data_IF_212708902705
#
_entry.id   IF_212708902705
#
_cell.length_a   1.000
_cell.length_b   1.000
_cell.length_c   1.000
_cell.angle_alpha   90.00
_cell.angle_beta   90.00
_cell.angle_gamma   90.00
#
_symmetry.space_group_name_H-M   'P 1'
#
loop_
_entity.id
_entity.type
_entity.pdbx_description
1 polymer ?
#
# COMPACT_ATOMS: atom_id res chain seq x y z
N UNK A 1 34.76 5.66 3.33
CA UNK A 1 34.12 4.61 2.99
C UNK A 1 32.88 4.75 3.84
N UNK A 2 31.56 5.66 4.28
CA UNK A 2 30.67 5.92 4.95
C UNK A 2 29.89 4.51 5.15
N UNK A 3 29.18 3.97 6.54
CA UNK A 3 28.85 2.50 6.11
C UNK A 3 27.41 2.93 6.08
N UNK A 4 26.67 3.34 5.15
CA UNK A 4 25.76 3.27 4.14
C UNK A 4 24.86 2.55 4.66
N UNK A 5 24.55 0.76 4.71
CA UNK A 5 24.11 -0.15 5.13
C UNK A 5 23.68 0.17 6.88
N UNK A 6 24.71 0.28 7.66
CA UNK A 6 24.28 0.62 9.13
C UNK A 6 23.71 2.14 9.20
N UNK A 7 23.44 3.09 8.74
CA UNK A 7 22.55 4.13 8.87
C UNK A 7 21.02 3.62 8.30
N UNK A 8 21.06 2.68 6.65
CA UNK A 8 20.22 2.24 7.10
C UNK A 8 19.63 1.45 7.61
N UNK A 9 19.68 0.46 8.32
CA UNK A 9 19.37 -0.46 9.17
C UNK A 9 18.98 0.19 10.74
N UNK A 10 19.71 1.47 11.04
CA UNK A 10 19.25 1.87 12.22
C UNK A 10 18.24 2.78 11.84
N UNK A 11 18.08 3.23 10.73
CA UNK A 11 16.77 4.09 10.11
C UNK A 11 15.60 3.26 10.30
N UNK A 12 15.69 2.43 9.41
CA UNK A 12 13.96 1.25 9.91
C UNK A 12 14.33 0.91 11.53
N UNK A 13 15.26 0.66 12.34
CA UNK A 13 14.67 0.27 13.48
C UNK A 13 14.27 1.38 14.47
N UNK A 14 14.74 2.50 13.76
CA UNK A 14 14.37 4.04 14.64
C UNK A 14 12.55 4.16 14.32
N UNK A 15 12.12 3.89 12.74
CA UNK A 15 10.87 3.79 12.60
C UNK A 15 10.01 3.10 12.95
N UNK A 16 10.90 1.88 13.64
CA UNK A 16 9.82 0.59 13.57
C UNK A 16 9.98 0.82 15.43
N UNK A 17 10.57 1.37 16.19
CA UNK A 17 10.55 1.94 17.54
C UNK A 17 9.98 3.28 17.73
N UNK A 18 9.75 4.18 16.66
CA UNK A 18 8.81 5.37 16.92
C UNK A 18 7.45 4.91 16.57
N UNK A 19 7.00 3.85 15.39
CA UNK A 19 5.85 3.81 15.14
C UNK A 19 5.14 2.81 16.61
N UNK A 20 5.92 2.26 16.88
CA UNK A 20 5.59 1.06 18.01
C UNK A 20 5.47 1.51 19.24
N UNK A 21 6.03 2.86 19.49
CA UNK A 21 5.96 3.77 20.65
C UNK A 21 4.59 4.51 20.61
N UNK A 22 4.24 4.96 19.37
CA UNK A 22 3.53 5.77 19.48
C UNK A 22 1.89 5.09 19.48
N UNK A 23 1.98 4.12 18.31
CA UNK A 23 0.68 2.55 18.68
C UNK A 23 0.75 2.11 20.44
N UNK A 24 1.26 2.12 21.08
CA UNK A 24 1.12 1.76 22.52
C UNK A 24 0.55 3.18 22.93
N UNK A 25 0.85 4.28 22.94
CA UNK A 25 0.61 4.93 23.89
C UNK A 25 -0.83 5.73 23.84
N UNK A 26 -1.49 5.50 22.91
CA UNK A 26 -2.54 6.02 21.82
C UNK A 26 -3.94 5.62 22.21
N UNK A 27 -5.07 6.31 22.53
CA UNK A 27 -6.44 6.12 22.56
C UNK A 27 -7.33 5.98 21.44
N UNK A 28 -6.41 6.63 20.63
CA UNK A 28 -7.26 7.16 19.34
C UNK A 28 -6.69 6.54 18.30
N UNK A 29 -6.78 5.81 17.46
CA UNK A 29 -6.20 4.43 16.82
C UNK A 29 -5.93 5.14 15.42
N UNK A 30 -6.74 6.10 15.11
CA UNK A 30 -6.99 6.91 13.80
C UNK A 30 -5.81 7.90 13.53
N UNK A 31 -5.75 8.60 15.20
CA UNK A 31 -4.47 9.69 15.40
C UNK A 31 -3.15 8.96 15.37
N UNK A 32 -3.07 7.86 15.56
CA UNK A 32 -1.97 7.22 15.39
C UNK A 32 -1.52 6.42 14.82
N UNK A 33 -1.92 6.25 13.78
CA UNK A 33 -1.34 5.59 12.58
C UNK A 33 -1.35 6.82 11.75
N UNK A 34 -2.08 7.78 11.63
CA UNK A 34 -2.02 8.95 10.84
C UNK A 34 -0.23 9.68 11.30
N UNK A 35 -0.13 9.83 12.50
CA UNK A 35 1.54 10.29 12.87
C UNK A 35 2.57 8.91 12.87
N UNK A 36 1.93 8.22 13.09
CA UNK A 36 3.11 6.93 12.14
C UNK A 36 3.16 7.07 10.71
N UNK A 37 1.96 7.33 10.02
CA UNK A 37 2.30 7.43 8.30
C UNK A 37 3.16 8.84 8.28
N UNK A 38 3.02 10.14 8.61
CA UNK A 38 3.62 11.48 8.36
C UNK A 38 4.97 10.97 8.95
N UNK A 39 4.96 9.99 9.63
CA UNK A 39 6.97 9.99 10.47
C UNK A 39 7.63 9.10 9.09
N UNK A 40 6.96 8.07 8.83
CA UNK A 40 7.29 7.33 7.67
C UNK A 40 7.61 7.60 6.24
N UNK A 41 6.47 8.81 5.66
CA UNK A 41 6.45 9.84 4.54
C UNK A 41 7.52 10.69 4.49
N UNK A 42 7.84 10.99 6.05
CA UNK A 42 9.38 11.64 6.03
C UNK A 42 10.50 11.07 5.88
N UNK A 43 10.43 10.31 6.53
CA UNK A 43 11.67 9.16 6.72
C UNK A 43 12.28 8.20 5.65
N UNK A 44 11.37 7.91 4.24
CA UNK A 44 11.43 7.15 3.05
C UNK A 44 11.22 7.95 1.99
N UNK A 45 10.98 8.86 1.79
CA UNK A 45 10.44 10.06 0.79
C UNK A 45 9.25 9.18 0.02
N UNK A 46 8.09 9.09 0.87
CA UNK A 46 6.47 8.97 0.23
C UNK A 46 6.37 9.90 0.14
N UNK A 47 4.89 9.89 -0.94
CA UNK A 47 4.04 10.63 -1.37
C UNK A 47 2.80 11.13 -0.67
N UNK A 48 2.47 9.63 -0.72
CA UNK A 48 1.13 9.30 -0.15
C UNK A 48 1.15 7.98 0.49
N UNK A 49 0.03 8.17 1.93
CA UNK A 49 -0.07 7.17 2.15
C UNK A 49 -1.52 7.38 2.91
N UNK A 50 -2.17 5.61 2.55
CA UNK A 50 -3.53 5.31 3.54
C UNK A 50 -3.70 4.43 4.00
N UNK A 51 -4.81 4.12 5.10
CA UNK A 51 -5.46 3.04 5.77
C UNK A 51 -6.92 3.12 5.33
N UNK A 52 -7.37 1.64 5.42
CA UNK A 52 -8.06 1.33 5.11
C UNK A 52 -8.30 0.38 6.11
N UNK A 53 -9.77 0.10 6.38
CA UNK A 53 -10.52 -0.80 7.27
C UNK A 53 -11.67 -1.59 6.58
N UNK A 54 -11.73 -3.27 7.23
CA UNK A 54 -13.16 -3.46 7.23
C UNK A 54 -13.77 -3.04 7.61
N UNK A 55 -15.50 -2.71 7.19
CA UNK A 55 -16.71 -2.30 8.01
C UNK A 55 -17.88 -3.53 8.28
N UNK A 56 -18.60 -3.78 8.79
CA UNK A 56 -19.82 -4.89 8.89
C UNK A 56 -20.98 -4.74 7.66
N UNK A 57 -20.03 -3.60 6.70
CA UNK A 57 -21.52 -4.03 5.41
C UNK A 57 -20.48 -4.09 4.41
N UNK A 58 -19.46 -4.67 4.38
CA UNK A 58 -18.54 -5.24 3.29
C UNK A 58 -18.06 -4.44 3.05
N UNK A 59 -17.57 -2.99 2.95
CA UNK A 59 -16.88 -2.20 2.16
C UNK A 59 -15.22 -2.16 3.17
N UNK A 60 -14.44 -1.46 2.42
CA UNK A 60 -13.17 -1.17 3.25
C UNK A 60 -13.71 0.80 2.95
N UNK A 61 -12.98 1.17 3.87
CA UNK A 61 -13.27 3.01 4.32
C UNK A 61 -11.84 3.40 4.95
N UNK A 62 -11.61 4.40 4.50
CA UNK A 62 -10.65 4.95 5.15
C UNK A 62 -10.48 5.48 6.79
N UNK A 63 -9.88 4.90 7.35
CA UNK A 63 -8.90 5.05 8.68
C UNK A 63 -8.90 6.40 8.48
N UNK A 64 -7.36 6.44 8.00
CA UNK A 64 -6.65 7.81 8.10
C UNK A 64 -5.86 7.71 6.64
N UNK A 65 -5.53 8.84 6.25
CA UNK A 65 -4.11 9.41 5.25
C UNK A 65 -3.51 10.45 5.00
N UNK A 66 -2.06 10.33 4.34
CA UNK A 66 -1.47 11.19 4.49
C UNK A 66 -0.91 11.50 3.31
N UNK A 67 -0.47 12.70 3.15
CA UNK A 67 0.03 13.10 1.54
C UNK A 67 -1.57 13.28 0.70
N UNK A 68 -2.80 13.27 1.63
CA UNK A 68 -4.32 13.55 0.42
C UNK A 68 -4.62 14.33 0.93
N UNK A 69 -5.66 15.16 -0.25
CA UNK A 69 -6.71 16.20 0.39
C UNK A 69 -8.04 15.67 0.70
N UNK A 70 -8.85 16.46 1.63
CA UNK A 70 -9.90 16.15 2.59
C UNK A 70 -10.73 15.00 1.49
N UNK A 71 -11.16 16.08 0.15
CA UNK A 71 -11.47 15.29 -1.07
C UNK A 71 -11.50 13.89 -1.78
N UNK A 72 -9.70 13.86 -1.80
CA UNK A 72 -9.43 12.68 -1.99
C UNK A 72 -9.54 11.51 -1.05
N UNK A 73 -9.26 11.90 0.35
CA UNK A 73 -9.47 10.85 1.18
C UNK A 73 -10.95 10.38 1.83
N UNK A 74 -11.67 11.24 1.17
CA UNK A 74 -13.58 10.77 1.50
C UNK A 74 -13.61 9.73 0.09
N UNK A 75 -12.72 9.65 -0.74
CA UNK A 75 -12.87 8.84 -1.55
C UNK A 75 -12.35 7.16 -1.26
N UNK A 76 -11.72 7.06 -0.18
CA UNK A 76 -10.99 6.04 0.22
C UNK A 76 -12.11 4.99 0.19
N UNK A 77 -12.52 4.19 -0.53
CA UNK A 77 -14.09 3.32 -0.18
C UNK A 77 -13.72 2.14 -1.40
N UNK A 78 -13.74 1.36 -0.58
CA UNK A 78 -13.08 -0.02 -1.84
C UNK A 78 -14.08 -1.32 -1.19
N UNK A 79 -14.25 -2.64 -2.46
CA UNK A 79 -15.07 -3.67 -1.89
C UNK A 79 -13.78 -4.19 -2.08
N UNK A 80 -14.05 -5.73 -1.13
CA UNK A 80 -13.24 -6.98 -1.25
C UNK A 80 -13.26 -7.42 -2.78
N UNK A 81 -11.77 -7.77 -2.99
CA UNK A 81 -11.54 -8.06 -4.87
C UNK A 81 -11.50 -6.89 -5.81
N UNK A 82 -11.87 -5.41 -5.18
CA UNK A 82 -11.96 -4.37 -6.00
C UNK A 82 -10.61 -3.83 -6.35
N UNK A 83 -10.05 -3.59 -7.47
CA UNK A 83 -8.68 -2.96 -8.07
C UNK A 83 -7.58 -3.95 -7.26
N UNK A 84 -6.62 -3.13 -6.73
CA UNK A 84 -5.26 -3.69 -5.90
C UNK A 84 -5.60 -3.72 -4.61
N UNK A 85 -5.81 -2.82 -3.70
CA UNK A 85 -6.57 -2.60 -2.15
C UNK A 85 -7.57 -3.83 -2.18
N UNK A 86 -8.72 -3.88 -2.81
CA UNK A 86 -9.34 -5.32 -2.15
C UNK A 86 -8.93 -6.58 -2.47
N UNK A 87 -8.16 -6.64 -3.98
CA UNK A 87 -7.37 -7.95 -3.80
C UNK A 87 -6.29 -8.21 -3.23
N UNK A 88 -5.88 -7.58 -2.41
CA UNK A 88 -4.42 -7.23 -1.25
C UNK A 88 -5.40 -7.73 0.28
N UNK A 89 -6.61 -7.23 0.28
CA UNK A 89 -7.54 -7.58 1.24
C UNK A 89 -8.39 -8.99 1.54
N UNK A 90 -8.40 -9.19 -0.02
CA UNK A 90 -9.36 -10.34 -0.10
C UNK A 90 -8.53 -11.62 -0.03
N UNK A 91 -6.69 -11.67 -0.70
CA UNK A 91 -6.29 -13.02 -0.98
C UNK A 91 -5.30 -12.79 0.63
N UNK A 92 -5.30 -11.78 1.54
CA UNK A 92 -3.74 -11.44 2.19
C UNK A 92 -2.60 -11.37 1.93
N UNK A 93 -1.99 -10.92 0.49
CA UNK A 93 -0.97 -11.41 -0.45
C UNK A 93 -0.66 -9.47 -0.79
N UNK A 94 0.63 -9.25 -0.15
CA UNK A 94 0.74 -7.96 -0.71
C UNK A 94 1.67 -7.73 -2.20
N UNK A 95 1.37 -6.63 -2.52
CA UNK A 95 1.23 -6.34 -3.95
C UNK A 95 2.45 -5.36 -4.03
N UNK A 96 3.59 -4.90 -4.93
CA UNK A 96 4.29 -3.82 -5.21
C UNK A 96 4.28 -4.27 -6.69
N UNK A 97 3.98 -2.59 -6.86
CA UNK A 97 3.63 -2.17 -8.24
C UNK A 97 5.01 -0.92 -8.70
N UNK A 98 5.81 -1.74 -9.70
CA UNK A 98 7.16 0.02 -10.25
C UNK A 98 6.42 1.03 -10.40
N UNK A 99 4.99 0.66 -11.52
CA UNK A 99 4.59 1.87 -11.81
C UNK A 99 3.06 1.31 -12.12
N UNK A 100 2.07 2.17 -11.57
CA UNK A 100 0.66 2.24 -11.00
C UNK A 100 0.40 2.64 -12.35
N UNK A 101 1.02 3.29 -13.57
CA UNK A 101 0.81 3.72 -14.60
C UNK A 101 0.10 2.55 -15.40
N UNK A 102 1.34 1.70 -15.38
CA UNK A 102 1.25 0.15 -16.28
C UNK A 102 0.38 -0.44 -15.87
N UNK A 103 -0.25 -0.25 -14.51
CA UNK A 103 -0.88 -1.62 -13.68
C UNK A 103 -2.60 -1.87 -14.20
N UNK A 104 -3.03 -2.51 -14.86
CA UNK A 104 -4.67 -2.15 -15.22
C UNK A 104 -5.30 -2.57 -14.28
N UNK A 105 -5.32 -2.63 -13.05
CA UNK A 105 -6.30 -2.82 -12.02
C UNK A 105 -5.75 -1.72 -10.81
N UNK A 106 -4.98 -1.09 -11.09
CA UNK A 106 -5.26 0.51 -10.38
C UNK A 106 -6.45 1.50 -10.78
N UNK A 107 -7.06 1.96 -9.89
CA UNK A 107 -8.46 2.40 -9.90
C UNK A 107 -8.00 3.80 -10.20
N UNK A 108 -7.31 4.59 -9.62
CA UNK A 108 -6.80 5.65 -9.37
C UNK A 108 -7.64 6.67 -8.61
N UNK A 109 -8.42 5.53 -7.74
CA UNK A 109 -9.69 6.37 -7.29
C UNK A 109 -9.23 8.01 -6.58
N UNK A 110 -8.16 7.90 -5.80
CA UNK A 110 -7.76 9.38 -5.17
C UNK A 110 -6.94 10.35 -5.80
N UNK A 111 -6.93 9.61 -7.69
CA UNK A 111 -6.09 10.65 -8.53
C UNK A 111 -4.55 10.70 -7.82
N UNK A 112 -4.31 9.89 -7.43
CA UNK A 112 -2.26 10.34 -6.97
C UNK A 112 -2.10 9.44 -7.98
N UNK A 113 -2.27 8.84 -9.44
CA UNK A 113 -1.60 8.30 -10.57
C UNK A 113 -1.18 10.00 -11.71
N UNK A 114 -2.66 10.32 -11.45
CA UNK A 114 -2.46 12.10 -12.47
C UNK A 114 -2.01 12.90 -11.40
N UNK A 115 -1.21 13.12 -10.50
CA UNK A 115 -0.22 13.84 -9.89
C UNK A 115 1.25 14.13 -10.22
N UNK A 116 1.45 13.02 -10.72
CA UNK A 116 3.06 12.85 -11.65
C UNK A 116 3.12 12.50 -12.86
N UNK A 117 2.47 14.02 -14.02
CA UNK A 117 2.51 13.25 -15.45
C UNK A 117 3.91 13.40 -16.10
N UNK A 118 4.41 11.90 -16.66
CA UNK A 118 5.09 11.42 -17.54
C UNK A 118 6.64 11.17 -16.47
N UNK A 119 5.75 10.69 -15.21
CA UNK A 119 6.91 10.37 -13.94
C UNK A 119 6.24 9.07 -13.51
N UNK A 120 6.68 7.91 -13.19
CA UNK A 120 6.61 6.79 -12.78
C UNK A 120 6.22 6.97 -11.50
N UNK A 121 5.27 6.33 -11.31
CA UNK A 121 4.69 6.16 -9.54
C UNK A 121 4.59 4.66 -8.93
N UNK A 122 5.62 4.33 -8.24
CA UNK A 122 5.75 3.21 -7.50
C UNK A 122 4.40 3.19 -6.30
N UNK A 123 3.49 1.87 -6.01
CA UNK A 123 3.29 1.85 -4.93
C UNK A 123 3.38 0.43 -4.55
N UNK A 124 3.07 0.19 -3.10
CA UNK A 124 2.89 -0.59 -2.02
C UNK A 124 2.07 -0.87 -1.80
N UNK A 125 1.13 -2.42 -1.32
CA UNK A 125 -0.35 -2.42 -0.81
C UNK A 125 0.09 -3.52 -0.07
N UNK A 126 -0.50 -3.77 1.56
CA UNK A 126 -0.23 -4.22 1.96
C UNK A 126 -1.09 -4.88 2.92
N UNK A 127 -1.33 -5.94 3.02
CA UNK A 127 -2.26 -6.37 4.16
C UNK A 127 -2.03 -6.02 5.87
N UNK A 128 -2.88 -5.34 6.46
CA UNK A 128 -3.09 -5.33 7.89
C UNK A 128 -3.90 -6.59 8.53
N UNK A 129 -3.09 -7.73 9.16
CA UNK A 129 -3.80 -8.88 10.09
C UNK A 129 -3.88 -8.28 11.19
N UNK A 130 -4.75 -8.90 11.80
CA UNK A 130 -5.26 -9.41 13.14
C UNK A 130 -5.68 -10.57 13.38
N UNK A 131 -4.88 -11.50 14.06
CA UNK A 131 -5.09 -12.82 14.69
C UNK A 131 -4.68 -13.68 13.13
N UNK A 132 -5.83 -14.50 12.85
CA UNK A 132 -5.77 -15.02 11.23
C UNK A 132 -6.48 -14.49 10.11
N UNK A 133 -7.29 -13.12 10.25
CA UNK A 133 -7.40 -12.34 9.44
C UNK A 133 -7.03 -11.13 8.90
N UNK A 134 -7.21 -10.85 7.59
CA UNK A 134 -7.22 -9.40 7.06
C UNK A 134 -8.31 -8.16 7.05
N UNK A 135 -7.63 -7.51 8.24
CA UNK A 135 -8.92 -6.53 9.26
C UNK A 135 -8.47 -5.04 8.17
N UNK A 136 -7.79 -4.78 7.38
CA UNK A 136 -7.58 -4.02 6.57
C UNK A 136 -6.47 -3.46 5.50
N UNK A 137 -6.22 -2.83 5.07
CA UNK A 137 -4.81 -2.36 4.21
C UNK A 137 -3.98 -1.37 4.13
N UNK A 138 -2.63 -1.48 4.22
CA UNK A 138 -2.13 -0.15 3.88
C UNK A 138 -2.18 0.27 2.83
N UNK A 139 -1.54 1.23 1.95
CA UNK A 139 -0.98 1.81 0.70
C UNK A 139 0.12 2.68 0.70
N UNK A 140 0.99 3.12 0.34
CA UNK A 140 1.57 3.91 0.26
C UNK A 140 2.13 4.06 -1.58
N UNK A 141 2.18 5.04 -2.02
CA UNK A 141 2.94 5.85 -3.46
C UNK A 141 4.22 6.56 -3.13
N UNK A 142 5.03 6.30 -3.91
CA UNK A 142 6.20 7.63 -3.73
C UNK A 142 6.71 7.68 -5.57
N UNK A 143 7.12 8.65 -5.76
CA UNK A 143 7.76 8.74 -7.18
C UNK A 143 8.87 8.44 -7.36
N UNK A 144 9.14 7.29 -8.38
CA UNK A 144 10.01 5.56 -8.99
C UNK A 144 11.07 6.44 -10.52
N UNK A 145 11.53 7.89 -10.39
CA UNK A 145 12.33 7.97 -11.89
C UNK A 145 12.99 6.77 -12.16
N UNK A 146 12.82 6.61 -13.22
CA UNK A 146 13.69 5.69 -14.28
C UNK A 146 13.50 3.80 -13.13
N UNK A 147 12.36 3.83 -13.09
CA UNK A 147 11.79 2.63 -12.53
C UNK A 147 13.01 1.93 -10.94
N UNK A 148 13.72 2.86 -10.34
CA UNK A 148 14.99 2.48 -9.74
C UNK A 148 14.80 2.24 -8.36
N UNK A 149 13.39 2.29 -7.85
CA UNK A 149 12.62 1.89 -6.82
C UNK A 149 12.01 1.10 -6.76
N UNK A 150 12.79 -0.23 -6.64
CA UNK A 150 12.09 -1.33 -5.81
C UNK A 150 11.60 -0.84 -4.71
N UNK A 151 10.64 -1.59 -4.25
CA UNK A 151 10.42 -0.97 -2.56
C UNK A 151 10.94 -2.36 -2.01
N UNK A 152 12.30 -2.44 -1.93
CA UNK A 152 13.25 -3.55 -1.36
C UNK A 152 13.56 -3.02 0.51
N UNK A 153 12.34 -3.78 0.69
CA UNK A 153 12.49 -3.67 2.16
C UNK A 153 12.53 -5.57 1.95
N UNK A 154 14.07 -5.64 1.99
CA UNK A 154 14.29 -7.10 1.93
C UNK A 154 13.93 -7.46 3.16
N UNK A 155 12.47 -8.19 3.05
CA UNK A 155 12.18 -9.07 4.20
C UNK A 155 11.94 -10.07 3.33
N UNK A 156 12.85 -11.32 3.99
CA UNK A 156 13.37 -12.66 2.86
C UNK A 156 11.62 -13.34 3.00
N UNK A 157 11.20 -13.33 2.58
CA UNK A 157 10.26 -14.48 2.01
C UNK A 157 8.57 -14.39 1.24
N UNK A 158 8.93 -13.26 0.81
CA UNK A 158 7.22 -12.64 -0.32
C UNK A 158 7.92 -12.96 -1.62
N UNK A 159 7.94 -13.88 -2.33
CA UNK A 159 7.95 -14.09 -3.33
C UNK A 159 6.59 -14.13 -4.09
N UNK A 160 6.92 -12.44 -5.25
CA UNK A 160 6.18 -12.08 -5.93
C UNK A 160 5.22 -13.40 -7.04
N UNK A 161 4.54 -13.77 -6.49
CA UNK A 161 3.44 -15.16 -7.37
C UNK A 161 2.97 -14.58 -8.52
N UNK A 162 3.29 -15.01 -9.55
CA UNK A 162 2.49 -13.87 -10.94
C UNK A 162 1.23 -14.36 -10.78
N UNK A 163 0.81 -13.05 -11.20
CA UNK A 163 -0.86 -13.22 -11.54
C UNK A 163 -1.33 -14.29 -12.53
N UNK A 164 -2.56 -14.73 -11.84
CA UNK A 164 -3.16 -16.25 -12.58
C UNK A 164 -3.21 -15.93 -13.78
N UNK A 165 -3.04 -16.36 -14.52
CA UNK A 165 -3.50 -16.11 -16.23
C UNK A 165 -4.91 -16.97 -16.39
N UNK A 166 -5.99 -16.00 -16.90
CA UNK A 166 -6.79 -16.21 -16.40
C UNK A 166 -6.56 -17.19 -18.39
N UNK A 167 -6.66 -18.57 -18.07
CA UNK A 167 -6.18 -19.59 -19.23
C UNK A 167 -8.40 -19.45 -19.83
N UNK A 168 -8.56 -18.82 -20.93
CA UNK A 168 -9.85 -18.82 -21.46
C UNK A 168 -9.79 -20.43 -22.17
N UNK A 169 -10.48 -21.17 -21.64
CA UNK A 169 -10.67 -22.42 -22.48
C UNK A 169 -11.17 -22.71 -23.66
N UNK A 170 -11.20 -23.49 -24.74
CA UNK A 170 -11.60 -23.80 -25.69
C UNK A 170 -12.71 -23.71 -26.00
N UNK A 171 -14.01 -23.02 -26.99
CA UNK A 171 -15.58 -23.22 -26.69
C UNK A 171 -15.34 -24.17 -28.01
N UNK A 172 -16.10 -24.80 -27.32
CA UNK A 172 -16.31 -26.36 -28.36
C UNK A 172 -17.05 -26.17 -29.45
N UNK A 173 -17.18 -26.30 -30.66
CA UNK A 173 -18.10 -26.60 -31.48
C UNK A 173 -19.49 -26.99 -31.31
N UNK A 174 -20.21 -26.07 -31.75
CA UNK A 174 -22.06 -27.25 -32.03
C UNK A 174 -22.20 -26.68 -33.67
N UNK A 175 -22.19 -27.99 -34.33
CA UNK A 175 -21.95 -27.98 -36.19
C UNK A 175 -21.87 -29.60 -36.44
#
# INVERSE_FOLDING_TARGET
>A
MVNTQANESRRELNAIYEVSKTLASSLDVSKTFREALNYLLHAFDWRRAFVVLAEPDGYLRGLCAVGLTREESQRLQFKSGEGIVGRVYANGIQVIIPDVHAEPLFLNRTGGGDQSPGVSVAMLVTPIHSDRRTVGVLAVDCVNPDLRRGYGLHIDGASAAPAPQCQRGPRQHAG
#
